data_IF_944661049012
#
_entry.id   IF_944661049012
#
_cell.length_a   1.000
_cell.length_b   1.000
_cell.length_c   1.000
_cell.angle_alpha   90.00
_cell.angle_beta   90.00
_cell.angle_gamma   90.00
#
_symmetry.space_group_name_H-M   'P 1'
#
loop_
_entity.id
_entity.type
_entity.pdbx_description
1 polymer ?
#
# COMPACT_ATOMS: atom_id res chain seq x y z
N UNK A 1 7.93 5.28 -0.56
CA UNK A 1 9.38 5.52 -0.07
C UNK A 1 10.58 5.27 -1.18
N UNK A 2 10.23 4.35 -1.76
CA UNK A 2 10.93 3.64 -2.84
C UNK A 2 10.69 5.67 -3.84
N UNK A 3 10.12 5.28 -4.19
CA UNK A 3 9.47 6.41 -5.42
C UNK A 3 9.94 8.07 -5.21
N UNK A 4 9.66 7.95 -3.63
CA UNK A 4 10.09 9.91 -3.00
C UNK A 4 11.71 9.43 -3.63
N UNK A 5 12.53 8.55 -3.09
CA UNK A 5 14.17 8.51 -2.98
C UNK A 5 14.01 9.03 -3.97
N UNK A 6 13.71 8.04 -5.04
CA UNK A 6 13.89 8.32 -6.92
C UNK A 6 14.03 9.43 -7.00
N UNK A 7 12.71 10.49 -6.75
CA UNK A 7 12.66 11.62 -7.37
C UNK A 7 13.09 12.67 -7.07
N UNK A 8 13.31 12.42 -5.33
CA UNK A 8 14.26 13.55 -4.72
C UNK A 8 15.77 13.55 -5.52
N UNK A 9 16.23 12.41 -5.68
CA UNK A 9 17.47 11.92 -6.29
C UNK A 9 17.54 12.61 -7.82
N UNK A 10 16.55 12.54 -8.79
CA UNK A 10 16.35 12.50 -9.90
C UNK A 10 16.09 14.57 -10.17
N UNK A 11 16.02 14.93 -8.90
CA UNK A 11 15.67 16.40 -8.99
C UNK A 11 16.52 17.17 -7.88
N UNK A 12 17.60 16.16 -7.61
CA UNK A 12 19.03 17.05 -6.77
C UNK A 12 18.55 17.54 -5.16
N UNK A 13 17.04 16.75 -4.59
CA UNK A 13 16.30 17.27 -3.42
C UNK A 13 16.75 16.49 -2.05
N UNK A 14 16.78 16.79 -0.71
CA UNK A 14 16.64 15.82 -0.17
C UNK A 14 15.45 15.20 -0.08
N UNK A 15 15.53 13.72 -0.24
CA UNK A 15 14.12 13.06 0.21
C UNK A 15 13.22 13.53 1.42
N UNK A 16 13.56 14.23 2.40
CA UNK A 16 12.33 14.61 3.13
C UNK A 16 11.37 15.54 2.50
N UNK A 17 11.86 16.33 1.63
CA UNK A 17 10.80 17.21 0.90
C UNK A 17 10.05 17.12 -0.72
N UNK A 18 10.38 15.79 -0.87
CA UNK A 18 9.89 14.79 -1.94
C UNK A 18 8.49 14.13 -1.89
N UNK A 19 7.78 13.56 -1.92
CA UNK A 19 6.59 12.87 -1.30
C UNK A 19 6.18 12.75 -3.35
N UNK A 20 5.98 11.23 -3.33
CA UNK A 20 5.19 11.27 -4.79
C UNK A 20 4.17 9.77 -4.26
N UNK A 21 3.04 10.30 -4.19
CA UNK A 21 1.66 9.39 -3.66
C UNK A 21 1.48 8.31 -5.10
N UNK A 22 1.36 7.11 -4.16
CA UNK A 22 1.13 5.63 -5.03
C UNK A 22 -0.27 5.55 -4.85
N UNK A 23 -1.01 5.41 -6.15
CA UNK A 23 -2.58 4.68 -6.19
C UNK A 23 -2.60 3.31 -7.13
N UNK A 24 -3.57 2.77 -6.43
CA UNK A 24 -3.34 1.14 -7.58
C UNK A 24 -2.92 0.12 -6.45
N UNK A 25 -2.46 -0.64 -6.61
CA UNK A 25 -1.71 -1.44 -5.65
C UNK A 25 -0.54 -1.34 -5.22
N UNK A 26 0.01 -2.75 -4.67
CA UNK A 26 1.60 -2.48 -3.74
C UNK A 26 2.54 -2.92 -4.67
N UNK A 27 2.01 -3.30 -5.92
CA UNK A 27 3.43 -4.07 -6.26
C UNK A 27 3.19 -4.39 -7.82
N UNK A 28 4.15 -4.83 -8.47
CA UNK A 28 4.57 -4.84 -10.33
C UNK A 28 3.86 -3.83 -11.35
N UNK A 29 2.77 -4.25 -12.23
CA UNK A 29 2.20 -3.26 -13.10
C UNK A 29 0.79 -2.68 -12.16
N UNK A 30 0.46 -3.37 -11.09
CA UNK A 30 -0.80 -2.52 -10.03
C UNK A 30 -0.11 -1.67 -9.63
N UNK A 31 1.10 -1.12 -9.01
CA UNK A 31 1.53 -0.35 -8.65
C UNK A 31 2.22 1.50 -9.82
N UNK A 32 1.28 2.29 -9.33
CA UNK A 32 1.31 3.68 -9.56
C UNK A 32 1.33 4.88 -9.07
N UNK A 33 3.00 4.85 -9.54
CA UNK A 33 3.56 5.71 -9.10
C UNK A 33 2.95 7.41 -9.62
N UNK A 34 2.92 8.44 -8.54
CA UNK A 34 2.17 9.91 -9.39
C UNK A 34 3.14 10.81 -9.26
N UNK A 35 4.34 10.66 -10.06
CA UNK A 35 5.63 11.68 -10.46
C UNK A 35 4.63 13.55 -10.83
N UNK A 36 3.57 13.05 -11.26
CA UNK A 36 2.87 14.41 -11.70
C UNK A 36 2.71 15.36 -10.06
N UNK A 37 3.05 14.58 -8.95
CA UNK A 37 2.20 15.12 -7.85
C UNK A 37 3.29 15.23 -6.51
N UNK A 38 4.43 14.86 -7.09
CA UNK A 38 5.80 14.56 -6.37
C UNK A 38 6.47 15.94 -5.98
N UNK A 39 6.30 17.15 -6.61
CA UNK A 39 6.60 17.91 -6.41
C UNK A 39 5.91 19.22 -6.88
N UNK A 40 5.30 20.54 -5.72
CA UNK A 40 4.56 21.43 -6.94
C UNK A 40 5.04 22.16 -8.21
N UNK A 41 4.32 22.51 -8.97
CA UNK A 41 4.52 23.18 -9.89
C UNK A 41 5.78 22.41 -10.72
N UNK A 42 6.44 21.41 -10.98
CA UNK A 42 6.81 20.43 -11.50
C UNK A 42 6.62 19.33 -11.86
N UNK A 43 6.80 19.13 -12.88
CA UNK A 43 6.43 18.00 -14.18
C UNK A 43 7.46 17.44 -14.63
N UNK A 44 7.65 16.33 -14.51
CA UNK A 44 9.06 15.16 -15.51
C UNK A 44 8.70 15.27 -16.66
N UNK A 45 9.16 15.03 -17.19
CA UNK A 45 9.05 14.77 -19.11
C UNK A 45 8.40 13.35 -18.83
N UNK A 46 8.13 12.86 -19.72
CA UNK A 46 6.84 11.53 -19.95
C UNK A 46 7.94 10.18 -19.91
N UNK A 47 8.72 10.50 -20.56
CA UNK A 47 10.18 9.52 -21.02
C UNK A 47 10.30 9.56 -19.44
N UNK A 48 10.77 10.43 -18.70
CA UNK A 48 11.83 10.14 -17.12
C UNK A 48 10.55 9.62 -16.60
N UNK A 49 9.51 10.12 -16.21
CA UNK A 49 8.48 9.39 -15.49
C UNK A 49 8.02 8.41 -15.97
N UNK A 50 8.00 7.68 -17.37
CA UNK A 50 7.78 6.09 -16.83
C UNK A 50 9.08 5.28 -16.80
N UNK A 51 10.28 5.69 -17.07
CA UNK A 51 11.35 5.30 -16.53
C UNK A 51 11.27 4.59 -15.05
N UNK A 52 11.12 5.93 -14.77
CA UNK A 52 11.05 6.46 -13.07
C UNK A 52 10.34 5.12 -12.40
N UNK A 53 8.84 4.94 -12.99
CA UNK A 53 7.70 4.02 -12.78
C UNK A 53 8.21 2.72 -12.72
N UNK A 54 8.91 2.27 -14.21
CA UNK A 54 9.60 1.50 -14.48
C UNK A 54 10.28 0.77 -13.26
N UNK A 55 11.42 1.87 -13.25
CA UNK A 55 12.57 1.32 -11.73
C UNK A 55 11.45 1.06 -10.29
N UNK A 56 10.49 1.78 -10.55
CA UNK A 56 9.92 1.45 -8.75
C UNK A 56 9.33 0.46 -9.18
N UNK A 57 8.30 -0.29 -10.01
CA UNK A 57 7.67 -1.22 -10.11
C UNK A 57 8.45 -2.25 -10.31
N UNK A 58 10.16 -2.61 -10.70
CA UNK A 58 10.91 -3.68 -11.32
C UNK A 58 11.93 -3.43 -9.89
N UNK A 59 11.74 -2.77 -8.73
CA UNK A 59 12.92 -2.72 -7.69
C UNK A 59 12.97 -3.65 -7.22
N UNK A 60 12.05 -4.57 -6.48
CA UNK A 60 11.93 -5.71 -5.90
C UNK A 60 13.13 -6.75 -6.70
N UNK A 61 12.44 -7.01 -8.05
CA UNK A 61 13.43 -8.25 -8.87
C UNK A 61 14.64 -7.37 -9.37
N UNK A 62 15.17 -6.18 -9.70
CA UNK A 62 15.74 -5.40 -9.22
C UNK A 62 17.53 -5.65 -8.59
N UNK A 63 16.74 -5.67 -7.51
CA UNK A 63 17.60 -6.03 -6.01
C UNK A 63 17.79 -7.58 -5.89
N UNK A 64 17.09 -8.01 -6.44
CA UNK A 64 16.92 -10.08 -6.36
C UNK A 64 18.35 -9.97 -7.69
N UNK A 65 18.56 -9.84 -8.43
CA UNK A 65 19.43 -9.80 -9.55
C UNK A 65 20.82 -9.24 -9.39
N UNK A 66 20.82 -8.61 -8.32
CA UNK A 66 22.10 -7.83 -8.50
C UNK A 66 22.87 -8.16 -6.84
N UNK A 67 22.29 -8.84 -6.18
CA UNK A 67 22.87 -9.58 -4.79
C UNK A 67 23.46 -10.70 -5.21
N UNK A 68 25.08 -10.92 -5.38
CA UNK A 68 26.06 -11.55 -4.93
C UNK A 68 25.84 -11.60 -3.43
N UNK A 69 26.81 -10.73 -2.80
CA UNK A 69 26.93 -11.55 -1.52
C UNK A 69 25.45 -10.51 -0.49
N UNK A 70 25.15 -9.93 -1.16
CA UNK A 70 24.39 -9.09 -0.62
C UNK A 70 22.79 -9.41 -0.63
N UNK A 71 22.64 -10.38 -0.35
CA UNK A 71 20.97 -11.27 -0.85
C UNK A 71 19.82 -10.65 0.03
N UNK A 72 19.89 -9.64 1.25
CA UNK A 72 19.12 -8.91 1.98
C UNK A 72 18.85 -7.48 1.88
N UNK A 73 19.34 -6.65 1.02
CA UNK A 73 19.73 -5.25 1.05
C UNK A 73 17.73 -5.11 0.27
N UNK A 74 17.55 -5.52 0.13
CA UNK A 74 15.35 -5.47 -0.54
C UNK A 74 15.32 -5.63 1.41
N UNK A 75 15.49 -6.30 2.20
CA UNK A 75 14.75 -6.47 3.06
C UNK A 75 15.20 -5.48 4.05
N UNK A 76 16.34 -4.84 3.83
CA UNK A 76 16.65 -3.93 4.66
C UNK A 76 15.51 -2.43 4.79
N UNK A 77 15.12 -2.20 3.16
CA UNK A 77 14.61 -0.77 3.12
C UNK A 77 12.78 -1.45 3.15
N UNK A 78 12.50 -2.56 2.94
CA UNK A 78 11.11 -3.01 3.75
C UNK A 78 11.13 -2.60 4.80
N UNK A 79 11.97 -3.17 5.71
CA UNK A 79 12.13 -2.99 7.03
C UNK A 79 12.29 -1.95 7.70
N UNK A 80 12.69 -0.63 6.65
CA UNK A 80 13.04 0.72 7.27
C UNK A 80 11.24 1.58 6.97
N UNK A 81 10.79 1.02 5.85
CA UNK A 81 9.25 1.47 5.28
C UNK A 81 8.15 0.65 6.36
N UNK A 82 8.61 -0.52 6.75
CA UNK A 82 7.16 -1.10 8.01
C UNK A 82 7.46 0.09 9.37
N UNK A 83 9.19 -0.27 9.61
CA UNK A 83 9.53 0.68 10.79
C UNK A 83 8.67 1.93 10.96
N UNK A 84 8.59 2.78 10.09
CA UNK A 84 8.68 3.88 9.69
C UNK A 84 6.44 3.91 9.37
N UNK A 85 6.19 3.15 8.96
CA UNK A 85 4.34 2.84 9.34
C UNK A 85 4.14 2.54 10.68
N UNK A 86 5.26 1.80 11.41
CA UNK A 86 4.41 1.37 12.43
C UNK A 86 4.24 2.47 13.53
N UNK A 87 5.35 3.51 13.34
CA UNK A 87 6.01 4.50 14.10
C UNK A 87 5.03 5.75 14.53
N UNK A 88 4.10 5.70 12.87
CA UNK A 88 2.91 6.38 12.30
C UNK A 88 2.16 6.64 12.78
N UNK A 89 1.76 5.29 13.23
CA UNK A 89 0.25 4.73 13.67
C UNK A 89 0.33 4.23 15.64
N UNK A 90 1.47 4.33 15.78
CA UNK A 90 2.02 4.73 17.49
C UNK A 90 1.89 5.97 17.61
N UNK A 91 2.35 7.22 16.95
CA UNK A 91 1.42 8.37 16.99
C UNK A 91 0.36 8.19 16.79
N UNK A 92 -0.54 8.44 16.06
CA UNK A 92 -1.83 8.26 15.91
C UNK A 92 -2.93 7.90 17.01
N UNK A 93 -2.61 6.35 17.51
CA UNK A 93 -2.96 5.78 18.60
C UNK A 93 -2.56 6.51 19.96
N UNK A 94 -1.34 6.89 20.30
CA UNK A 94 -0.61 7.45 21.38
C UNK A 94 -0.70 8.96 21.72
N UNK A 95 -0.02 9.48 20.45
CA UNK A 95 -0.11 11.16 20.81
C UNK A 95 -1.08 11.64 20.23
N UNK A 96 -2.54 10.99 19.78
CA UNK A 96 -3.53 11.61 18.73
C UNK A 96 -3.08 12.49 17.75
N UNK A 97 -1.85 12.42 17.29
CA UNK A 97 -1.47 12.70 16.15
C UNK A 97 -2.65 12.10 15.16
N UNK A 98 -2.72 12.96 13.85
CA UNK A 98 -3.31 12.32 12.08
C UNK A 98 -2.65 12.91 11.49
N UNK A 99 -1.23 11.48 11.67
CA UNK A 99 -0.44 11.16 10.47
C UNK A 99 -0.81 11.04 8.46
N UNK A 100 -0.63 11.35 7.69
CA UNK A 100 -1.29 10.81 6.44
C UNK A 100 0.13 9.86 5.80
N UNK A 101 -0.54 8.37 5.22
CA UNK A 101 0.13 7.14 4.84
C UNK A 101 -0.71 7.04 3.71
N UNK A 102 -0.16 6.12 3.06
CA UNK A 102 -0.34 5.45 2.04
C UNK A 102 -0.63 4.07 2.13
N UNK A 103 -1.91 3.28 1.73
CA UNK A 103 -1.76 1.91 2.49
C UNK A 103 -2.92 1.81 1.06
N UNK A 104 -2.81 0.36 1.28
CA UNK A 104 -3.93 -0.51 0.46
C UNK A 104 -5.24 -0.96 1.16
N UNK A 105 -5.90 -0.85 1.37
CA UNK A 105 -7.22 -0.48 1.97
C UNK A 105 -8.81 -0.47 0.76
N UNK A 106 -9.45 -1.69 1.87
CA UNK A 106 -11.01 -0.84 0.92
C UNK A 106 -11.26 0.32 0.60
N UNK A 107 -11.78 0.17 -0.72
CA UNK A 107 -12.74 1.01 -1.32
C UNK A 107 -14.30 1.34 -0.11
N UNK A 108 -14.68 2.65 -0.45
CA UNK A 108 -15.82 2.90 0.45
C UNK A 108 -17.11 2.74 -0.91
N UNK A 109 -18.18 2.44 -0.47
CA UNK A 109 -19.30 2.54 -1.19
C UNK A 109 -19.60 3.97 -2.13
N UNK A 110 -18.85 4.88 -1.41
CA UNK A 110 -19.06 6.33 -2.37
C UNK A 110 -17.64 7.02 -3.21
N UNK A 111 -16.82 5.56 -2.99
CA UNK A 111 -16.04 6.37 -3.80
C UNK A 111 -16.86 5.51 -5.39
N UNK A 112 -17.34 5.91 -6.21
CA UNK A 112 -17.86 5.41 -7.14
C UNK A 112 -16.69 5.45 -8.51
N UNK A 113 -15.58 5.95 -8.23
CA UNK A 113 -14.87 6.23 -9.32
C UNK A 113 -13.94 5.36 -9.87
N UNK A 114 -13.99 4.09 -8.51
CA UNK A 114 -12.70 2.11 -8.88
C UNK A 114 -13.55 1.24 -8.95
N UNK A 115 -13.72 0.64 -10.01
CA UNK A 115 -14.55 -1.12 -10.06
C UNK A 115 -13.60 -1.75 -9.02
N UNK A 116 -12.47 -1.38 -8.28
CA UNK A 116 -11.60 -2.19 -7.57
C UNK A 116 -12.26 -2.11 -5.97
N UNK A 117 -12.38 -3.02 -5.11
CA UNK A 117 -12.82 -3.31 -3.80
C UNK A 117 -11.59 -2.72 -2.71
N UNK A 118 -10.45 -2.60 -3.52
CA UNK A 118 -9.11 -2.67 -2.54
C UNK A 118 -8.42 -1.52 -3.54
N UNK A 119 -7.63 -0.68 -3.17
CA UNK A 119 -6.88 0.27 -3.63
C UNK A 119 -5.68 0.90 -3.05
N UNK A 120 -4.75 0.99 -3.16
CA UNK A 120 -4.02 1.74 -2.44
C UNK A 120 -4.05 3.60 -2.20
N UNK A 121 -4.38 4.32 -1.38
CA UNK A 121 -4.44 5.31 -1.85
C UNK A 121 -3.99 6.16 -0.54
N UNK A 122 -3.89 7.31 -0.19
CA UNK A 122 -3.27 8.04 0.74
C UNK A 122 -5.01 8.05 2.18
N UNK A 123 -4.83 7.96 3.55
CA UNK A 123 -5.58 8.11 4.13
C UNK A 123 -4.89 8.58 5.13
N UNK A 124 -5.85 9.26 6.07
CA UNK A 124 -5.30 9.86 7.37
C UNK A 124 -5.64 8.58 8.35
N UNK A 125 -4.91 8.21 9.56
CA UNK A 125 -5.01 7.92 10.30
C UNK A 125 -5.22 8.55 11.78
N UNK A 126 -6.22 7.68 12.77
CA UNK A 126 -6.33 8.75 14.26
C UNK A 126 -5.95 7.47 15.07
N UNK A 127 -6.60 7.68 16.31
CA UNK A 127 -6.47 6.96 17.71
C UNK A 127 -7.78 5.53 17.19
N UNK A 128 -8.61 5.70 16.44
CA UNK A 128 -9.29 4.66 15.78
C UNK A 128 -8.75 3.73 14.55
N UNK A 129 -7.56 4.03 14.41
CA UNK A 129 -7.12 3.50 12.97
C UNK A 129 -7.49 4.09 11.61
N UNK A 130 -7.92 3.85 10.41
CA UNK A 130 -8.49 4.80 9.48
C UNK A 130 -9.31 6.01 9.56
N UNK A 131 -9.19 7.34 9.61
CA UNK A 131 -10.11 8.15 10.11
C UNK A 131 -10.59 8.89 8.50
N UNK A 132 -10.01 8.58 7.69
CA UNK A 132 -9.97 9.44 6.31
C UNK A 132 -9.53 8.95 5.22
N UNK A 133 -9.62 8.12 3.97
CA UNK A 133 -9.83 7.96 2.96
C UNK A 133 -10.01 8.90 1.74
N UNK A 134 -8.87 9.52 1.30
CA UNK A 134 -8.85 10.54 0.13
C UNK A 134 -9.29 9.60 -1.32
N UNK A 135 -9.79 10.36 -2.12
CA UNK A 135 -10.10 10.38 -3.53
C UNK A 135 -8.56 10.22 -4.54
N UNK A 136 -8.78 9.56 -5.36
CA UNK A 136 -7.74 9.95 -6.13
C UNK A 136 -7.47 11.38 -6.93
N UNK A 137 -6.33 11.88 -6.96
CA UNK A 137 -6.04 13.51 -7.36
C UNK A 137 -6.59 13.59 -8.78
N UNK A 138 -8.01 14.43 -8.45
CA UNK A 138 -8.42 15.35 -9.47
C UNK A 138 -8.05 15.08 -11.01
N UNK A 139 -6.25 15.67 -11.09
CA UNK A 139 -5.83 15.72 -12.30
C UNK A 139 -4.61 15.10 -12.34
N UNK A 140 -4.61 13.66 -13.46
CA UNK A 140 -3.51 13.18 -13.44
C UNK A 140 -3.48 13.26 -14.93
N UNK A 141 -2.07 12.91 -14.95
CA UNK A 141 -2.18 13.38 -16.79
C UNK A 141 -1.99 11.92 -17.35
N UNK A 142 -1.82 11.72 -18.75
CA UNK A 142 -2.52 10.45 -19.40
C UNK A 142 -1.62 9.66 -19.19
N UNK A 143 -0.12 9.53 -19.02
CA UNK A 143 0.82 8.71 -18.88
C UNK A 143 -0.45 7.66 -17.28
N UNK A 144 -0.63 8.46 -16.30
CA UNK A 144 -1.04 8.03 -14.91
C UNK A 144 -2.20 7.42 -14.37
N UNK A 145 -3.16 8.10 -16.24
CA UNK A 145 -4.52 7.34 -16.49
C UNK A 145 -4.18 6.03 -17.10
N UNK A 146 -3.13 6.06 -18.10
CA UNK A 146 -3.35 4.97 -19.04
C UNK A 146 -2.65 3.46 -17.99
N UNK A 147 -2.07 3.91 -17.10
CA UNK A 147 -0.85 3.02 -16.04
C UNK A 147 -2.08 2.87 -14.68
N UNK A 148 -2.91 3.72 -14.60
CA UNK A 148 -3.79 3.53 -13.82
C UNK A 148 -5.16 2.24 -13.81
N UNK A 149 -5.62 2.08 -15.49
CA UNK A 149 -6.54 1.49 -16.05
C UNK A 149 -5.74 0.06 -16.11
N UNK A 150 -4.29 0.17 -16.32
CA UNK A 150 -3.94 -1.21 -16.61
C UNK A 150 -3.77 -1.74 -15.31
N UNK A 151 -3.31 -1.03 -14.22
CA UNK A 151 -3.59 -1.11 -12.54
C UNK A 151 -5.19 -1.96 -11.97
N UNK A 152 -5.98 -1.48 -12.82
CA UNK A 152 -7.25 -1.91 -12.03
C UNK A 152 -7.40 -3.29 -12.73
N UNK A 153 -7.41 -3.25 -13.90
CA UNK A 153 -7.34 -4.95 -14.25
C UNK A 153 -6.53 -5.99 -14.06
N UNK A 154 -5.50 -5.53 -13.14
CA UNK A 154 -4.47 -6.57 -12.41
C UNK A 154 -4.74 -6.91 -10.87
N UNK A 155 -5.63 -5.63 -10.40
CA UNK A 155 -5.81 -5.76 -9.18
C UNK A 155 -7.54 -6.12 -8.95
N UNK A 156 -8.44 -6.03 -9.58
CA UNK A 156 -9.36 -6.74 -10.16
C UNK A 156 -9.07 -8.87 -10.34
N UNK A 157 -8.17 -8.29 -11.47
CA UNK A 157 -7.55 -10.28 -11.05
C UNK A 157 -7.19 -10.82 -10.06
N UNK A 158 -6.13 -9.74 -9.78
CA UNK A 158 -5.68 -10.77 -8.05
C UNK A 158 -6.67 -10.79 -7.02
N UNK A 159 -7.50 -10.03 -7.23
CA UNK A 159 -8.66 -9.76 -5.55
C UNK A 159 -9.75 -10.86 -6.19
N UNK A 160 -9.77 -11.19 -7.34
CA UNK A 160 -10.42 -12.46 -7.90
C UNK A 160 -9.90 -13.66 -7.51
N UNK A 161 -8.63 -13.94 -7.90
CA UNK A 161 -7.67 -15.06 -7.68
C UNK A 161 -7.69 -15.26 -6.19
N UNK A 162 -7.60 -14.49 -5.06
CA UNK A 162 -7.55 -14.48 -3.86
C UNK A 162 -8.58 -14.89 -3.11
N UNK A 163 -10.16 -14.38 -3.60
CA UNK A 163 -11.43 -14.62 -3.36
C UNK A 163 -11.47 -16.24 -3.48
N UNK A 164 -11.41 -16.84 -5.26
CA UNK A 164 -11.57 -18.16 -5.51
C UNK A 164 -10.88 -18.96 -4.68
N UNK A 165 -9.75 -18.53 -4.66
CA UNK A 165 -8.94 -19.42 -3.52
C UNK A 165 -9.36 -19.30 -2.03
N UNK A 166 -9.75 -18.93 -1.65
CA UNK A 166 -10.28 -18.52 0.05
C UNK A 166 -11.78 -19.57 0.05
N UNK A 167 -12.60 -19.37 -1.13
CA UNK A 167 -13.48 -20.07 -1.47
C UNK A 167 -13.27 -21.65 -1.26
N UNK A 168 -12.57 -21.96 -2.19
CA UNK A 168 -12.18 -23.50 -2.07
C UNK A 168 -11.16 -23.53 -1.07
N UNK A 169 -10.99 -22.93 -0.03
CA UNK A 169 -10.35 -23.44 0.79
C UNK A 169 -10.80 -23.62 2.08
N UNK A 170 -12.39 -22.58 2.14
CA UNK A 170 -13.40 -23.09 2.96
C UNK A 170 -14.34 -24.04 2.74
N UNK A 171 -14.76 -24.58 1.51
CA UNK A 171 -15.67 -25.34 0.43
C UNK A 171 -14.54 -27.22 1.05
N UNK A 172 -13.39 -27.08 1.20
CA UNK A 172 -12.15 -28.52 1.62
C UNK A 172 -12.21 -28.18 2.97
N UNK A 173 -12.16 -27.13 3.62
CA UNK A 173 -12.25 -27.10 5.22
C UNK A 173 -14.00 -27.73 5.96
N UNK A 174 -14.67 -27.01 4.65
CA UNK A 174 -16.17 -27.51 5.44
C UNK A 174 -16.49 -29.45 4.78
N UNK A 175 -15.74 -29.43 4.21
CA UNK A 175 -15.80 -31.06 3.53
C UNK A 175 -14.89 -31.89 4.41
N UNK A 176 -13.64 -31.53 4.95
CA UNK A 176 -12.75 -32.04 6.41
C UNK A 176 -13.84 -32.41 7.55
N UNK A 177 -15.25 -31.51 7.75
CA UNK A 177 -15.57 -31.36 9.40
C UNK A 177 -15.01 -30.13 9.99
N UNK A 178 -13.81 -29.71 9.30
CA UNK A 178 -13.01 -29.05 10.28
C UNK A 178 -13.50 -27.66 10.58
N UNK A 179 -14.64 -27.54 9.84
CA UNK A 179 -15.30 -26.04 10.06
C UNK A 179 -16.54 -26.82 11.36
N UNK A 180 -15.21 -26.70 12.69
CA UNK A 180 -15.94 -26.80 14.01
C UNK A 180 -16.09 -25.45 14.73
N UNK A 181 -17.61 -24.89 14.17
CA UNK A 181 -17.84 -23.84 15.08
C UNK A 181 -16.86 -22.73 15.41
N UNK A 182 -16.17 -21.87 14.45
CA UNK A 182 -15.87 -20.76 14.94
C UNK A 182 -16.84 -19.48 15.09
N UNK A 183 -17.81 -20.00 15.59
CA UNK A 183 -18.26 -18.92 16.45
C UNK A 183 -18.33 -17.77 16.69
N UNK A 184 -16.73 -17.04 17.22
CA UNK A 184 -16.26 -16.19 17.24
C UNK A 184 -15.54 -15.45 16.29
N UNK A 185 -16.51 -15.24 14.75
CA UNK A 185 -15.71 -14.32 13.98
C UNK A 185 -16.33 -12.53 14.37
N UNK A 186 -15.40 -12.29 14.90
CA UNK A 186 -15.00 -10.26 14.96
C UNK A 186 -16.39 -10.04 15.99
N UNK A 187 -15.69 -10.24 17.33
CA UNK A 187 -16.57 -9.25 18.49
C UNK A 187 -15.15 -8.69 18.44
N UNK A 188 -15.71 -7.44 18.19
CA UNK A 188 -14.69 -6.33 18.37
C UNK A 188 -13.74 -6.33 19.89
N UNK A 189 -12.23 -7.18 19.96
CA UNK A 189 -12.00 -7.09 21.41
C UNK A 189 -11.77 -5.67 21.89
N UNK A 190 -12.38 -4.84 23.14
CA UNK A 190 -11.68 -4.15 23.53
C UNK A 190 -10.76 -4.17 24.37
N UNK A 191 -9.61 -3.95 24.65
CA UNK A 191 -8.05 -4.30 25.09
C UNK A 191 -8.28 -3.08 26.37
N UNK A 192 -8.14 -2.70 27.62
CA UNK A 192 -8.29 -1.43 27.91
C UNK A 192 -6.74 -1.54 28.15
N UNK A 193 -5.60 -2.32 28.69
CA UNK A 193 -4.58 -2.23 28.33
C UNK A 193 -3.15 -3.05 27.64
N UNK A 194 -2.38 -2.90 27.45
CA UNK A 194 -1.11 -3.30 26.79
C UNK A 194 -1.74 -4.45 26.98
N UNK A 195 -0.77 -5.38 28.54
CA UNK A 195 -0.86 -6.50 28.77
C UNK A 195 -1.97 -7.60 28.61
N UNK A 196 -2.96 -6.63 28.23
CA UNK A 196 -4.32 -7.56 27.51
C UNK A 196 -3.74 -8.34 26.41
N UNK A 197 -2.89 -7.70 25.54
CA UNK A 197 -2.57 -8.26 24.22
C UNK A 197 -1.50 -9.23 24.43
N UNK A 198 -0.54 -9.04 25.40
CA UNK A 198 0.44 -10.09 26.13
C UNK A 198 0.52 -11.29 25.91
N UNK A 199 -0.95 -11.83 26.42
CA UNK A 199 -1.44 -12.65 27.25
C UNK A 199 -2.17 -13.91 25.86
N UNK A 200 -1.92 -13.43 24.35
CA UNK A 200 -2.35 -13.53 22.88
C UNK A 200 -1.01 -13.84 22.24
N UNK A 201 0.06 -13.56 22.63
CA UNK A 201 1.49 -13.87 21.96
C UNK A 201 2.27 -15.02 22.53
N UNK A 202 1.94 -16.02 23.11
CA UNK A 202 2.09 -17.25 24.16
C UNK A 202 1.67 -18.06 23.71
#
# INVERSE_FOLDING_TARGET
MRASTLAARALCLEPRYTRVPIVGGTEGESLVPLFSKAVEYFDFARHNALMMTDTVRCAPSAVTRTDGACLRAADLSEAHALAGLVTKVAHALLCHDIPRVSGFVETDAGQVISPARYLAIETLLNNHGICRKFDLPERLNMLELDLLDTAFEHIQYNVNLAHSWYDELMMQECERCRMGMVKNFHIPRHYHHLDDCAVHLT
#
